data_IF_826944892715
#
_entry.id   IF_826944892715
#
_cell.length_a   1.000
_cell.length_b   1.000
_cell.length_c   1.000
_cell.angle_alpha   90.00
_cell.angle_beta   90.00
_cell.angle_gamma   90.00
#
_symmetry.space_group_name_H-M   'P 1'
#
loop_
_entity.id
_entity.type
_entity.pdbx_description
1 polymer ?
#
# COMPACT_ATOMS: atom_id res chain seq x y z
N UNK A 1 -14.57 -2.93 -10.44
CA UNK A 1 -13.85 -2.22 -9.45
C UNK A 1 -13.83 -2.50 -7.96
N UNK A 2 -12.99 -3.21 -7.74
CA UNK A 2 -13.39 -3.23 -6.21
C UNK A 2 -12.92 -2.09 -5.25
N UNK A 3 -14.49 -1.45 -5.35
CA UNK A 3 -14.23 -0.29 -4.57
C UNK A 3 -14.07 -0.46 -3.00
N UNK A 4 -13.25 -0.01 -2.13
CA UNK A 4 -13.25 -0.07 -1.01
C UNK A 4 -14.28 0.74 -0.04
N UNK A 5 -15.63 -0.04 0.76
CA UNK A 5 -16.02 0.88 1.91
C UNK A 5 -15.58 1.80 3.07
N UNK A 6 -16.31 2.99 2.88
CA UNK A 6 -15.75 3.86 3.76
C UNK A 6 -15.10 3.28 5.10
N UNK A 7 -15.63 2.42 5.56
CA UNK A 7 -14.82 1.83 6.87
C UNK A 7 -13.57 1.00 6.49
N UNK A 8 -13.55 0.36 5.24
CA UNK A 8 -12.05 -0.40 4.91
C UNK A 8 -11.15 1.11 4.38
N UNK A 9 -11.53 2.20 3.99
CA UNK A 9 -11.04 3.29 3.38
C UNK A 9 -10.77 3.72 4.69
N UNK A 10 -11.12 4.03 5.66
CA UNK A 10 -11.13 4.37 7.19
C UNK A 10 -10.03 3.78 7.92
N UNK A 11 -10.22 2.19 7.86
CA UNK A 11 -8.87 1.59 8.50
C UNK A 11 -7.90 1.21 7.50
N UNK A 12 -7.58 1.57 6.50
CA UNK A 12 -6.58 1.97 5.54
C UNK A 12 -5.54 3.28 5.99
N UNK A 13 -6.63 4.27 6.02
CA UNK A 13 -5.92 5.71 6.31
C UNK A 13 -5.38 5.90 7.92
N UNK A 14 -5.82 4.94 9.11
CA UNK A 14 -5.38 4.55 10.51
C UNK A 14 -4.13 4.22 10.18
N UNK A 15 -3.99 3.01 9.21
CA UNK A 15 -2.60 2.05 9.00
C UNK A 15 -1.71 3.28 8.50
N UNK A 16 -1.92 3.90 7.49
CA UNK A 16 -1.42 4.61 6.57
C UNK A 16 -0.48 6.20 7.89
N UNK A 17 -1.08 6.70 8.94
CA UNK A 17 -1.28 7.53 9.84
C UNK A 17 -0.20 7.10 10.40
N UNK A 18 -0.22 5.54 10.96
CA UNK A 18 0.58 4.93 11.90
C UNK A 18 2.12 4.95 11.44
N UNK A 19 2.49 4.70 9.80
CA UNK A 19 3.33 4.89 9.39
C UNK A 19 4.38 6.14 9.00
N UNK A 20 2.83 7.25 9.00
CA UNK A 20 3.09 8.70 8.55
C UNK A 20 3.92 9.16 9.68
N UNK A 21 5.52 9.48 9.40
CA UNK A 21 6.32 10.25 10.35
C UNK A 21 6.30 11.61 10.41
N UNK A 22 5.83 12.22 9.14
CA UNK A 22 6.07 13.37 8.72
C UNK A 22 4.51 14.31 8.99
N UNK A 23 3.13 13.52 9.25
CA UNK A 23 1.73 14.08 9.02
C UNK A 23 1.66 14.77 7.77
N UNK A 24 1.80 14.26 7.16
CA UNK A 24 1.58 15.09 5.79
C UNK A 24 0.52 14.04 5.04
N UNK A 25 0.63 12.69 5.63
CA UNK A 25 -0.35 12.20 4.93
C UNK A 25 0.28 10.76 3.74
N UNK A 26 1.73 11.07 4.12
CA UNK A 26 1.82 10.34 3.19
C UNK A 26 3.09 9.51 3.42
N UNK A 27 3.50 8.80 3.03
CA UNK A 27 4.12 7.02 3.20
C UNK A 27 5.76 7.28 2.26
N UNK A 28 6.88 6.47 2.74
CA UNK A 28 8.22 6.29 1.81
C UNK A 28 7.73 5.40 1.23
N UNK A 29 8.23 5.21 -0.27
CA UNK A 29 8.16 3.80 -1.38
C UNK A 29 8.46 2.49 -0.09
N UNK A 30 9.73 2.55 0.07
CA UNK A 30 9.70 1.47 1.36
C UNK A 30 8.54 0.91 2.09
N UNK A 31 8.08 1.97 2.73
CA UNK A 31 7.28 1.61 3.67
C UNK A 31 5.74 0.95 3.32
N UNK A 32 5.46 0.90 1.78
CA UNK A 32 4.08 0.87 1.74
C UNK A 32 4.05 -0.94 1.41
N UNK A 33 5.03 -1.63 1.33
CA UNK A 33 5.02 -2.99 1.76
C UNK A 33 4.76 -3.32 3.30
N UNK A 34 5.16 -2.05 4.09
CA UNK A 34 5.11 -2.48 5.23
C UNK A 34 3.49 -2.12 5.89
N UNK A 35 3.04 -1.36 5.39
CA UNK A 35 1.76 -1.08 5.36
C UNK A 35 0.62 -2.16 5.01
N UNK A 36 0.95 -2.87 3.62
CA UNK A 36 0.34 -3.68 3.23
C UNK A 36 0.05 -4.95 4.29
N UNK A 37 1.19 -5.20 4.96
CA UNK A 37 1.37 -6.08 6.02
C UNK A 37 0.34 -5.84 7.27
N UNK A 38 0.43 -4.52 7.23
CA UNK A 38 -0.11 -4.01 8.80
C UNK A 38 -1.85 -4.10 8.31
N UNK A 39 -2.22 -3.90 6.96
CA UNK A 39 -2.92 -4.65 6.45
C UNK A 39 -4.19 -5.90 6.19
N UNK A 40 -2.81 -7.24 6.93
CA UNK A 40 -3.33 -8.16 6.92
C UNK A 40 -2.49 -8.83 5.31
N UNK A 41 -2.22 -7.84 4.53
CA UNK A 41 -1.91 -8.55 3.34
C UNK A 41 -0.41 -8.82 3.32
N UNK A 42 -0.15 -10.33 2.83
CA UNK A 42 1.55 -10.38 3.03
C UNK A 42 1.89 -10.46 1.32
N UNK A 43 2.18 -9.65 0.50
CA UNK A 43 2.58 -8.97 -0.68
C UNK A 43 4.00 -9.30 -0.87
N UNK A 44 4.49 -10.16 -1.51
CA UNK A 44 6.18 -10.19 -2.02
C UNK A 44 6.52 -9.12 -2.76
N UNK A 45 8.07 -8.70 -2.20
CA UNK A 45 8.78 -7.79 -2.17
C UNK A 45 8.45 -7.40 -4.01
N UNK A 46 8.54 -8.59 -4.63
CA UNK A 46 8.34 -8.11 -6.20
C UNK A 46 6.97 -7.86 -6.98
N UNK A 47 5.67 -8.30 -5.85
CA UNK A 47 4.60 -7.75 -5.98
C UNK A 47 4.06 -6.28 -5.70
N UNK A 48 5.03 -5.97 -4.60
CA UNK A 48 4.91 -4.30 -4.11
C UNK A 48 5.63 -3.31 -5.02
N UNK A 49 7.30 -4.02 -5.72
CA UNK A 49 7.75 -3.75 -6.83
C UNK A 49 6.79 -3.30 -8.07
N UNK A 50 6.15 -4.41 -8.62
CA UNK A 50 5.23 -3.91 -9.55
C UNK A 50 4.60 -3.05 -9.17
N UNK A 51 3.52 -2.95 -8.43
CA UNK A 51 2.57 -1.84 -8.31
C UNK A 51 3.30 -0.58 -7.76
N UNK A 52 4.21 -0.46 -7.27
CA UNK A 52 5.11 0.69 -7.26
C UNK A 52 5.73 0.97 -8.59
N UNK A 53 5.65 0.41 -9.80
CA UNK A 53 5.76 0.43 -11.19
C UNK A 53 7.48 0.29 -11.53
N UNK A 54 7.56 -0.49 -10.59
CA UNK A 54 9.65 -1.02 -10.43
C UNK A 54 10.74 0.30 -10.13
N UNK A 55 10.55 1.09 -9.17
CA UNK A 55 11.24 1.72 -8.82
C UNK A 55 12.73 1.85 -8.88
N UNK A 56 13.70 2.71 -8.68
CA UNK A 56 14.77 2.19 -8.35
C UNK A 56 15.56 2.07 -7.22
N UNK A 57 16.29 1.43 -6.40
CA UNK A 57 16.50 1.55 -5.04
C UNK A 57 16.62 2.71 -4.48
N UNK A 58 16.95 3.92 -5.13
CA UNK A 58 17.42 4.90 -4.80
C UNK A 58 16.00 5.92 -4.86
N UNK A 59 14.96 5.59 -5.59
CA UNK A 59 14.00 6.19 -5.51
C UNK A 59 12.46 5.39 -4.40
N UNK A 60 13.05 4.56 -3.82
CA UNK A 60 12.48 3.47 -2.80
C UNK A 60 12.61 4.40 -1.05
N UNK A 61 13.14 5.35 -1.30
CA UNK A 61 13.87 6.45 0.18
C UNK A 61 13.41 7.62 -0.06
N UNK A 62 13.34 7.77 -1.45
CA UNK A 62 13.44 9.28 -1.67
C UNK A 62 11.13 9.88 -2.32
N UNK A 63 11.21 8.73 -2.75
CA UNK A 63 9.88 9.06 -3.70
C UNK A 63 8.80 8.55 -1.91
N UNK A 64 7.92 9.38 -1.74
CA UNK A 64 6.78 9.36 -0.80
C UNK A 64 5.41 8.71 -1.58
N UNK A 65 4.68 8.58 -1.07
CA UNK A 65 3.34 7.93 -1.74
C UNK A 65 2.10 8.33 -1.17
N UNK A 66 1.06 9.25 -1.50
CA UNK A 66 0.17 9.67 -1.12
C UNK A 66 -1.12 8.53 -0.67
N UNK A 67 -2.16 8.54 -0.03
CA UNK A 67 -3.07 7.87 0.24
C UNK A 67 -3.85 7.32 -1.21
N UNK A 68 -4.19 8.58 -1.71
CA UNK A 68 -4.95 8.47 -3.07
C UNK A 68 -3.92 7.32 -4.13
N UNK A 69 -2.75 7.72 -4.18
CA UNK A 69 -1.96 6.29 -5.05
C UNK A 69 -1.48 5.24 -4.17
N UNK A 70 -2.28 4.91 -3.28
CA UNK A 70 -1.97 3.54 -2.66
C UNK A 70 -3.20 2.57 -2.58
N UNK A 71 -4.65 3.27 -2.71
CA UNK A 71 -5.82 2.81 -2.91
C UNK A 71 -5.86 2.05 -3.88
N UNK A 72 -5.31 2.32 -5.41
CA UNK A 72 -5.37 1.86 -6.76
C UNK A 72 -4.37 0.16 -6.21
N UNK A 73 -3.28 0.49 -5.66
CA UNK A 73 -2.18 -0.30 -5.47
C UNK A 73 -3.13 -1.95 -4.45
N UNK A 74 -3.26 -0.94 -3.55
CA UNK A 74 -3.64 -1.96 -2.52
C UNK A 74 -4.95 -2.91 -3.30
N UNK A 75 -5.75 -2.27 -4.08
CA UNK A 75 -6.78 -2.89 -4.67
C UNK A 75 -6.25 -4.31 -5.80
N UNK A 76 -4.98 -3.62 -6.35
CA UNK A 76 -4.45 -4.78 -7.21
C UNK A 76 -3.80 -6.13 -6.82
N UNK A 77 -2.91 -6.00 -4.93
CA UNK A 77 -2.91 -6.86 -4.24
C UNK A 77 -3.73 -7.49 -3.83
N UNK A 78 -5.06 -6.83 -3.16
CA UNK A 78 -5.63 -7.29 -1.96
C UNK A 78 -7.11 -8.39 -3.04
N UNK A 79 -7.08 -8.20 -4.32
CA UNK A 79 -7.87 -8.40 -5.33
C UNK A 79 -7.25 -9.71 -5.88
N UNK A 80 -5.57 -9.74 -6.39
CA UNK A 80 -4.93 -11.09 -6.34
C UNK A 80 -4.93 -11.67 -5.14
N UNK A 81 -4.59 -11.63 -4.46
CA UNK A 81 -4.90 -12.70 -3.13
C UNK A 81 -6.66 -13.17 -2.90
N UNK A 82 -6.79 -12.52 -3.33
CA UNK A 82 -8.51 -13.66 -3.22
C UNK A 82 -9.01 -14.64 -4.24
N UNK A 83 -8.06 -14.68 -5.02
CA UNK A 83 -8.14 -15.74 -6.11
C UNK A 83 -7.55 -17.18 -5.68
N UNK A 84 -6.84 -17.44 -4.51
CA UNK A 84 -6.20 -19.16 -3.63
C UNK A 84 -6.92 -19.11 -3.00
N UNK A 85 -7.77 -18.56 -2.00
CA UNK A 85 -8.92 -19.26 -1.20
C UNK A 85 -10.30 -19.62 -1.49
N UNK A 86 -10.46 -20.84 -2.22
CA UNK A 86 -11.00 -21.60 -2.02
C UNK A 86 -11.04 -23.38 -2.55
#
# INVERSE_FOLDING_TARGET
MCDFSEDQTAEFKEAFQLFDRTGDGKILYSQCGDVMRALGQNPTNAEVMKVLGNPKSDEMNVKTLSFEQFLPMMQTISCNNKLMIV
#
